data_IF_706663220592
#
_entry.id   IF_706663220592
#
_cell.length_a   1.000
_cell.length_b   1.000
_cell.length_c   1.000
_cell.angle_alpha   90.00
_cell.angle_beta   90.00
_cell.angle_gamma   90.00
#
_symmetry.space_group_name_H-M   'P 1'
#
loop_
_entity.id
_entity.type
_entity.pdbx_description
1 polymer ?
#
# COMPACT_ATOMS: atom_id res chain seq x y z
N UNK A 1 -40.17 44.15 17.70
CA UNK A 1 -39.55 44.96 18.38
C UNK A 1 -37.96 45.22 17.62
N UNK A 2 -38.02 46.49 16.68
CA UNK A 2 -36.59 46.31 15.86
C UNK A 2 -35.74 47.43 16.83
N UNK A 3 -34.05 46.70 17.48
CA UNK A 3 -33.40 47.11 17.95
C UNK A 3 -32.80 48.25 17.78
N UNK A 4 -32.70 49.73 18.58
CA UNK A 4 -32.42 50.69 18.26
C UNK A 4 -30.96 51.34 17.86
N UNK A 5 -30.98 52.19 16.73
CA UNK A 5 -30.15 52.25 15.47
C UNK A 5 -28.29 52.48 16.35
N UNK A 6 -28.37 52.98 17.41
CA UNK A 6 -26.94 53.49 18.05
C UNK A 6 -26.40 51.80 18.57
N UNK A 7 -27.65 50.83 18.85
CA UNK A 7 -27.25 49.99 19.21
C UNK A 7 -26.73 48.77 18.46
N UNK A 8 -27.26 49.13 16.95
CA UNK A 8 -26.76 47.92 16.23
C UNK A 8 -25.37 48.74 15.35
N UNK A 9 -24.98 49.95 15.57
CA UNK A 9 -23.61 50.31 15.13
C UNK A 9 -22.94 49.75 16.06
N UNK A 10 -22.78 50.23 17.26
CA UNK A 10 -21.43 49.47 18.08
C UNK A 10 -21.97 47.56 17.83
N UNK A 11 -22.66 46.82 17.77
CA UNK A 11 -22.85 45.80 17.48
C UNK A 11 -21.80 45.47 16.40
N UNK A 12 -22.28 45.95 15.35
CA UNK A 12 -21.61 45.75 14.08
C UNK A 12 -20.14 46.48 14.51
N UNK A 13 -19.59 47.42 14.52
CA UNK A 13 -18.36 47.65 14.90
C UNK A 13 -17.92 46.64 16.05
N UNK A 14 -17.97 46.18 17.03
CA UNK A 14 -17.43 45.40 17.93
C UNK A 14 -17.65 43.56 17.02
N UNK A 15 -18.35 43.27 16.12
CA UNK A 15 -18.70 42.36 15.36
C UNK A 15 -17.58 42.23 14.41
N UNK A 16 -17.01 43.56 13.86
CA UNK A 16 -15.74 43.59 13.01
C UNK A 16 -14.86 43.15 13.59
N UNK A 17 -14.40 43.83 14.80
CA UNK A 17 -13.21 44.13 15.73
C UNK A 17 -13.07 42.85 16.64
N UNK A 18 -13.97 41.60 16.44
CA UNK A 18 -13.37 40.77 16.66
C UNK A 18 -13.82 39.55 16.16
N UNK A 19 -14.31 39.96 14.83
CA UNK A 19 -14.36 38.63 13.60
C UNK A 19 -13.24 39.02 12.64
N UNK A 20 -12.59 40.37 12.75
CA UNK A 20 -11.54 40.90 11.86
C UNK A 20 -10.32 41.06 12.52
N UNK A 21 -9.94 40.10 12.79
CA UNK A 21 -8.22 39.58 13.29
C UNK A 21 -7.70 40.53 11.51
N UNK A 22 -7.28 41.70 11.19
CA UNK A 22 -7.08 42.18 10.21
C UNK A 22 -5.36 41.83 10.05
N UNK A 23 -4.52 40.72 10.21
CA UNK A 23 -3.28 39.91 10.31
C UNK A 23 -3.48 39.26 8.64
N UNK A 24 -3.87 39.98 7.35
CA UNK A 24 -4.28 40.00 6.50
C UNK A 24 -3.29 40.48 5.50
N UNK A 25 -2.02 39.81 5.20
CA UNK A 25 -1.28 40.04 4.32
C UNK A 25 -2.08 39.22 3.34
N UNK A 26 -3.31 39.75 1.68
CA UNK A 26 -3.50 39.16 1.00
C UNK A 26 -2.84 37.55 0.76
N UNK A 27 -3.00 36.57 0.94
CA UNK A 27 -2.58 35.76 -0.12
C UNK A 27 -2.81 36.05 -0.96
N UNK A 28 -1.63 35.94 -2.24
CA UNK A 28 -1.63 36.21 -3.32
C UNK A 28 -2.34 34.82 -4.13
N UNK A 29 -3.12 34.90 -5.35
CA UNK A 29 -3.42 33.26 -6.12
C UNK A 29 -2.32 32.42 -6.29
N UNK A 30 -1.28 32.81 -5.79
CA UNK A 30 -0.17 31.98 -6.03
C UNK A 30 -0.18 31.30 -4.52
N UNK A 31 -0.82 31.49 -3.32
CA UNK A 31 -0.03 31.23 -2.01
C UNK A 31 -1.62 30.35 -1.36
N UNK A 32 -2.58 30.36 -2.25
CA UNK A 32 -3.40 29.47 -2.56
C UNK A 32 -3.03 28.43 -3.22
N UNK A 33 -2.87 28.19 -4.25
CA UNK A 33 -2.52 27.55 -5.14
C UNK A 33 -0.86 26.38 -4.27
N UNK A 34 -0.03 27.11 -3.80
CA UNK A 34 1.09 26.70 -2.99
C UNK A 34 0.02 25.92 -1.52
N UNK A 35 -0.61 26.35 -0.57
CA UNK A 35 -1.03 25.59 -0.28
C UNK A 35 -1.96 24.57 -0.30
N UNK A 36 -2.32 24.38 -1.54
CA UNK A 36 -3.10 23.73 -2.25
C UNK A 36 -2.45 22.75 -2.58
N UNK A 37 -1.40 23.05 -2.90
CA UNK A 37 -0.35 21.91 -3.96
C UNK A 37 0.68 21.43 -2.23
N UNK A 38 0.77 21.60 -0.91
CA UNK A 38 1.45 21.42 0.23
C UNK A 38 0.50 20.26 0.50
N UNK A 39 -1.29 20.61 0.51
CA UNK A 39 -1.94 19.16 0.96
C UNK A 39 -1.93 18.49 0.00
N UNK A 40 -1.03 18.54 -0.92
CA UNK A 40 -1.05 16.80 -2.14
C UNK A 40 -0.42 15.95 -0.60
N UNK A 41 -1.57 15.27 -0.07
CA UNK A 41 -1.09 14.32 0.89
C UNK A 41 -0.72 13.26 0.31
N UNK A 42 0.57 12.73 0.54
CA UNK A 42 1.41 11.72 0.19
C UNK A 42 0.13 10.18 0.65
N UNK A 43 0.04 9.70 -0.08
CA UNK A 43 -1.08 8.43 0.60
C UNK A 43 -0.11 7.36 0.49
N UNK A 44 1.22 7.19 0.69
CA UNK A 44 2.19 6.07 0.61
C UNK A 44 1.97 5.72 1.58
N UNK A 45 2.08 4.30 1.53
CA UNK A 45 1.88 3.31 3.33
C UNK A 45 3.18 3.36 3.61
N UNK A 46 3.76 3.49 4.75
CA UNK A 46 4.63 3.63 5.55
C UNK A 46 4.50 1.64 6.19
N UNK A 47 3.38 1.35 7.24
CA UNK A 47 3.40 0.17 7.37
C UNK A 47 3.51 -1.15 5.93
N UNK A 48 2.79 -0.54 4.96
CA UNK A 48 3.47 -1.27 3.79
C UNK A 48 4.54 -1.87 3.35
N UNK A 49 5.09 -0.21 3.31
CA UNK A 49 6.89 -0.11 2.78
C UNK A 49 7.75 -0.80 3.88
N UNK A 50 7.64 -0.81 4.86
CA UNK A 50 8.58 -1.30 6.30
C UNK A 50 8.57 -2.84 5.84
N UNK A 51 6.90 -3.39 5.64
CA UNK A 51 6.89 -5.03 5.55
C UNK A 51 7.57 -5.76 4.65
N UNK A 52 7.36 -4.90 3.14
CA UNK A 52 8.37 -5.40 2.17
C UNK A 52 9.60 -4.91 2.12
N UNK A 53 9.95 -4.02 3.43
CA UNK A 53 11.51 -4.08 3.10
C UNK A 53 12.19 -5.06 4.10
N UNK A 54 11.34 -5.31 4.73
CA UNK A 54 11.82 -6.86 5.98
C UNK A 54 11.96 -7.92 5.02
N UNK A 55 10.40 -8.09 4.66
CA UNK A 55 10.75 -9.48 3.87
C UNK A 55 11.62 -9.18 2.45
N UNK A 56 12.04 -8.29 1.78
CA UNK A 56 13.17 -8.12 1.02
C UNK A 56 14.31 -8.64 1.49
N UNK A 57 14.97 -8.79 2.89
CA UNK A 57 15.84 -9.18 3.10
C UNK A 57 15.81 -10.42 3.91
N UNK A 58 14.78 -10.64 4.48
CA UNK A 58 13.84 -11.96 4.79
C UNK A 58 14.39 -13.26 3.62
N UNK A 59 13.90 -12.34 2.48
CA UNK A 59 13.62 -14.06 1.55
C UNK A 59 14.86 -14.55 1.00
N UNK A 60 16.02 -13.80 0.55
CA UNK A 60 17.04 -14.84 0.71
C UNK A 60 17.70 -15.75 1.62
N UNK A 61 17.17 -15.62 3.31
CA UNK A 61 17.44 -16.39 4.22
C UNK A 61 16.49 -17.61 4.34
N UNK A 62 15.30 -16.71 3.79
CA UNK A 62 14.12 -17.87 3.14
C UNK A 62 14.61 -19.19 2.33
N UNK A 63 14.89 -18.37 0.73
CA UNK A 63 15.64 -19.33 -0.05
C UNK A 63 16.44 -20.36 0.11
N UNK A 64 17.85 -19.81 0.83
CA UNK A 64 18.64 -20.60 1.19
C UNK A 64 18.10 -21.81 2.15
N UNK A 65 17.70 -21.56 3.29
CA UNK A 65 16.68 -22.43 3.85
C UNK A 65 16.19 -23.67 3.14
N UNK A 66 15.48 -23.13 2.21
CA UNK A 66 14.43 -24.13 1.43
C UNK A 66 15.30 -25.09 0.64
N UNK A 67 16.43 -24.44 -0.02
CA UNK A 67 16.81 -25.49 -0.66
C UNK A 67 17.89 -26.31 0.17
N UNK A 68 18.20 -25.46 0.95
CA UNK A 68 19.20 -26.52 2.11
C UNK A 68 18.01 -27.33 2.85
N UNK A 69 17.10 -27.39 3.25
CA UNK A 69 15.98 -28.19 3.42
C UNK A 69 15.49 -29.28 2.45
N UNK A 70 15.23 -28.91 1.20
CA UNK A 70 15.20 -29.65 0.01
C UNK A 70 16.06 -30.75 -0.15
N UNK A 71 17.39 -30.11 0.05
CA UNK A 71 18.86 -31.40 -0.27
C UNK A 71 18.80 -32.28 0.90
N UNK A 72 18.12 -32.11 2.26
CA UNK A 72 18.51 -32.95 3.26
C UNK A 72 17.42 -33.99 2.76
N UNK A 73 16.23 -34.09 2.40
CA UNK A 73 14.90 -34.35 2.31
C UNK A 73 15.36 -35.14 1.11
N UNK A 74 16.09 -34.72 -0.19
CA UNK A 74 15.03 -34.90 -1.25
C UNK A 74 15.23 -36.88 -1.95
N UNK A 75 16.25 -37.44 -0.89
CA UNK A 75 16.23 -38.70 -1.34
C UNK A 75 15.32 -39.53 -0.74
N UNK A 76 14.55 -39.21 0.37
CA UNK A 76 13.47 -39.59 1.04
C UNK A 76 12.07 -39.27 0.36
N UNK A 77 11.95 -38.47 -0.60
CA UNK A 77 10.63 -37.77 -1.05
C UNK A 77 10.23 -38.34 -2.61
N UNK A 78 9.10 -38.58 -2.56
CA UNK A 78 9.25 -39.89 -3.96
C UNK A 78 8.88 -38.49 -4.84
N UNK A 79 9.13 -38.80 -6.31
CA UNK A 79 9.84 -38.55 -7.39
C UNK A 79 8.86 -37.48 -8.11
N UNK A 80 7.62 -37.26 -7.85
CA UNK A 80 6.42 -36.67 -7.80
C UNK A 80 6.79 -35.20 -7.28
N UNK A 81 6.79 -35.25 -5.89
CA UNK A 81 6.85 -33.89 -5.06
C UNK A 81 8.32 -33.51 -5.24
N UNK A 82 9.64 -34.05 -5.59
CA UNK A 82 10.30 -33.86 -5.49
C UNK A 82 10.48 -32.37 -6.82
N UNK A 83 9.59 -32.63 -7.97
CA UNK A 83 9.42 -32.03 -8.79
C UNK A 83 8.49 -30.97 -8.82
N UNK A 84 7.35 -31.16 -8.27
CA UNK A 84 6.50 -30.19 -7.34
C UNK A 84 7.27 -29.25 -6.65
N UNK A 85 8.10 -29.38 -5.81
CA UNK A 85 8.91 -28.95 -4.53
C UNK A 85 10.24 -27.97 -5.59
N UNK A 86 10.68 -28.38 -6.46
CA UNK A 86 11.60 -27.67 -7.18
C UNK A 86 10.68 -26.54 -8.01
N UNK A 87 9.87 -26.85 -8.72
CA UNK A 87 8.91 -26.34 -9.18
C UNK A 87 8.26 -24.85 -8.71
N UNK A 88 8.04 -24.98 -7.41
CA UNK A 88 6.94 -24.33 -6.36
C UNK A 88 8.33 -23.26 -5.68
N UNK A 89 9.74 -23.75 -5.46
CA UNK A 89 10.33 -23.03 -5.31
C UNK A 89 11.37 -21.91 -6.88
N UNK A 90 11.11 -22.19 -7.38
CA UNK A 90 11.53 -21.58 -9.00
C UNK A 90 10.19 -20.65 -8.88
N UNK A 91 9.24 -20.95 -8.85
CA UNK A 91 8.05 -20.03 -8.99
C UNK A 91 8.06 -18.63 -7.79
N UNK A 92 7.82 -19.36 -6.89
CA UNK A 92 7.83 -18.88 -5.38
C UNK A 92 8.89 -17.37 -5.75
N UNK A 93 10.37 -17.90 -6.29
CA UNK A 93 11.27 -17.16 -6.43
C UNK A 93 10.92 -15.46 -7.53
N UNK A 94 10.72 -16.22 -8.72
CA UNK A 94 10.14 -15.09 -9.47
C UNK A 94 8.54 -14.42 -8.92
N UNK A 95 7.86 -15.34 -8.60
CA UNK A 95 6.98 -14.04 -8.21
C UNK A 95 7.40 -13.39 -6.69
N UNK A 96 7.41 -13.50 -6.11
CA UNK A 96 8.37 -12.86 -5.25
C UNK A 96 8.87 -11.76 -5.67
N UNK A 97 9.74 -11.93 -6.52
CA UNK A 97 11.09 -10.84 -6.81
C UNK A 97 10.19 -9.67 -7.82
N UNK A 98 8.72 -10.06 -8.66
CA UNK A 98 7.75 -9.38 -9.17
C UNK A 98 6.89 -8.70 -7.89
N UNK A 99 6.47 -9.44 -7.40
CA UNK A 99 5.56 -8.90 -6.55
C UNK A 99 6.41 -7.93 -5.05
N UNK A 100 7.46 -7.83 -5.15
CA UNK A 100 8.04 -7.25 -4.34
C UNK A 100 8.87 -5.79 -4.88
N UNK A 101 8.76 -6.00 -6.35
CA UNK A 101 9.09 -4.89 -7.29
C UNK A 101 8.04 -3.57 -7.28
N UNK A 102 6.47 -4.35 -7.78
CA UNK A 102 5.77 -3.98 -7.64
C UNK A 102 4.88 -3.21 -6.62
N UNK A 103 5.05 -3.94 -5.67
CA UNK A 103 4.41 -3.57 -4.17
C UNK A 103 5.44 -2.16 -3.58
N UNK A 104 6.47 -1.87 -4.13
CA UNK A 104 7.47 -0.93 -3.58
C UNK A 104 7.15 0.25 -4.47
N UNK A 105 7.43 -0.25 -6.12
CA UNK A 105 7.03 0.79 -6.77
C UNK A 105 5.35 1.29 -7.35
N UNK A 106 4.80 0.31 -6.87
CA UNK A 106 2.94 1.37 -6.29
C UNK A 106 2.42 1.74 -5.39
N UNK A 107 3.22 1.34 -4.03
CA UNK A 107 3.32 2.09 -3.12
C UNK A 107 3.83 3.40 -3.29
N UNK A 108 5.13 3.74 -3.19
CA UNK A 108 5.63 4.72 -3.14
C UNK A 108 5.89 5.74 -4.12
N UNK A 109 5.27 5.12 -5.59
CA UNK A 109 4.70 6.55 -6.94
C UNK A 109 3.43 5.90 -6.75
N UNK A 110 2.68 5.83 -6.02
CA UNK A 110 1.08 6.09 -6.15
C UNK A 110 0.41 5.44 -7.10
N UNK A 111 1.02 4.76 -7.24
CA UNK A 111 0.66 3.62 -9.04
C UNK A 111 -0.82 2.76 -8.64
N UNK A 112 -1.97 2.63 -9.13
CA UNK A 112 -3.13 1.69 -8.75
C UNK A 112 -2.54 0.44 -9.25
N UNK A 113 -1.99 0.76 -10.89
CA UNK A 113 -2.28 -0.45 -11.55
C UNK A 113 -0.97 -1.64 -11.15
N UNK A 114 -0.01 -1.48 -10.47
CA UNK A 114 0.81 -1.65 -9.94
C UNK A 114 1.36 -1.83 -8.50
N UNK A 115 0.01 -1.64 -7.66
CA UNK A 115 -0.01 -1.74 -6.16
C UNK A 115 -1.13 -2.88 -6.30
N UNK A 116 -2.26 -3.02 -7.49
CA UNK A 116 -3.17 -4.00 -7.24
C UNK A 116 -2.72 -5.53 -8.20
N UNK A 117 -1.88 -5.19 -8.73
CA UNK A 117 -0.75 -6.22 -9.32
C UNK A 117 0.29 -6.86 -7.88
N UNK A 118 0.61 -6.01 -7.14
CA UNK A 118 1.37 -6.58 -6.16
C UNK A 118 0.32 -7.35 -5.47
N UNK A 119 -0.83 -6.70 -5.07
CA UNK A 119 -2.04 -7.34 -3.85
C UNK A 119 -2.34 -8.85 -4.85
N UNK A 120 -2.76 -8.84 -5.97
CA UNK A 120 -3.14 -9.84 -6.95
C UNK A 120 -2.18 -11.24 -6.83
N UNK A 121 -0.90 -10.62 -7.21
CA UNK A 121 0.07 -12.01 -7.15
C UNK A 121 0.32 -12.20 -5.41
N UNK A 122 -0.02 -11.32 -4.45
CA UNK A 122 0.03 -11.67 -3.05
C UNK A 122 -0.72 -12.92 -2.67
N UNK A 123 -2.45 -12.80 -2.83
CA UNK A 123 -3.52 -13.51 -2.65
C UNK A 123 -3.51 -15.07 -3.33
N UNK A 124 -3.36 -14.43 -4.72
CA UNK A 124 -3.40 -15.68 -5.76
C UNK A 124 -2.53 -16.48 -5.73
N UNK A 125 -1.45 -16.15 -5.82
CA UNK A 125 -0.14 -17.10 -6.18
C UNK A 125 0.52 -17.15 -4.97
N UNK A 126 1.13 -16.34 -4.01
CA UNK A 126 2.18 -16.21 -2.63
C UNK A 126 1.63 -17.22 -2.01
N UNK A 127 -0.03 -16.89 -1.45
CA UNK A 127 -0.62 -16.89 -0.52
C UNK A 127 -0.80 -18.31 -0.43
N UNK A 128 -1.69 -19.17 -1.79
CA UNK A 128 -1.82 -20.84 -1.38
C UNK A 128 -0.25 -21.55 -1.90
N UNK A 129 0.78 -20.68 -2.94
CA UNK A 129 1.93 -21.89 -2.22
C UNK A 129 2.36 -21.58 -1.21
N UNK A 130 2.32 -20.63 -0.04
CA UNK A 130 3.40 -21.01 1.13
C UNK A 130 2.53 -21.66 2.27
N UNK A 131 0.45 -21.79 1.57
CA UNK A 131 -0.40 -22.57 2.47
C UNK A 131 0.06 -23.74 2.22
N UNK A 132 0.44 -24.51 0.93
CA UNK A 132 0.54 -25.80 0.64
C UNK A 132 2.20 -26.22 1.05
N UNK A 133 3.19 -25.62 1.41
CA UNK A 133 4.04 -25.71 2.01
C UNK A 133 4.34 -25.85 3.72
N UNK A 134 3.00 -25.35 4.17
CA UNK A 134 2.90 -25.24 5.62
C UNK A 134 1.96 -26.26 5.65
N UNK A 135 1.27 -26.45 5.36
CA UNK A 135 -0.19 -27.66 5.30
C UNK A 135 0.04 -29.28 5.28
N UNK A 136 0.77 -29.27 3.98
CA UNK A 136 1.33 -30.73 2.98
C UNK A 136 1.90 -31.24 3.43
N UNK A 137 1.50 -32.39 4.64
CA UNK A 137 2.78 -32.83 5.86
C UNK A 137 3.09 -33.95 4.64
N UNK A 138 2.78 -34.56 3.75
CA UNK A 138 3.09 -35.70 2.43
C UNK A 138 4.80 -34.84 1.71
N UNK A 139 5.00 -33.74 2.06
CA UNK A 139 6.60 -32.98 1.77
C UNK A 139 7.24 -33.04 2.55
N UNK A 140 7.01 -34.31 3.33
CA UNK A 140 8.16 -34.22 5.13
C UNK A 140 9.30 -32.84 5.86
N UNK A 141 7.10 -32.20 6.23
CA UNK A 141 8.09 -30.64 6.32
C UNK A 141 9.06 -30.79 7.18
N UNK A 142 10.01 -30.22 7.77
CA UNK A 142 11.07 -30.33 8.72
C UNK A 142 10.80 -29.23 9.68
N UNK A 143 10.88 -29.20 10.72
CA UNK A 143 11.14 -28.16 11.72
C UNK A 143 11.47 -26.73 11.14
N UNK A 144 12.77 -26.72 11.06
CA UNK A 144 13.62 -25.18 10.20
C UNK A 144 12.65 -24.60 8.65
N UNK A 145 12.31 -25.83 7.91
CA UNK A 145 11.20 -25.17 6.62
C UNK A 145 9.93 -24.71 7.49
N UNK A 146 9.50 -25.53 8.29
CA UNK A 146 8.02 -24.84 8.81
C UNK A 146 8.26 -23.18 9.87
N UNK A 147 9.00 -23.36 10.14
CA UNK A 147 9.95 -22.14 11.14
C UNK A 147 9.91 -20.97 10.14
N UNK A 148 10.73 -21.06 8.80
CA UNK A 148 10.67 -20.25 7.88
C UNK A 148 9.79 -19.57 6.77
N UNK A 149 8.65 -20.96 6.48
CA UNK A 149 7.17 -20.53 6.08
C UNK A 149 6.41 -19.78 7.17
N UNK A 150 6.42 -19.95 8.40
CA UNK A 150 5.43 -19.32 9.13
C UNK A 150 6.30 -17.98 8.82
N UNK A 151 7.33 -17.29 9.34
CA UNK A 151 7.94 -15.85 9.19
C UNK A 151 7.55 -15.34 7.76
N UNK A 152 7.38 -16.18 6.69
CA UNK A 152 7.32 -15.77 5.77
C UNK A 152 5.56 -15.58 5.41
N UNK A 153 5.06 -16.44 5.87
CA UNK A 153 3.23 -16.18 5.93
C UNK A 153 2.89 -15.23 6.36
N UNK A 154 3.67 -14.95 7.75
CA UNK A 154 3.40 -13.76 8.30
C UNK A 154 3.66 -12.77 7.55
N UNK A 155 4.41 -12.45 6.94
CA UNK A 155 5.52 -11.24 6.29
C UNK A 155 4.16 -11.01 5.01
N UNK A 156 3.71 -12.14 4.52
CA UNK A 156 2.19 -12.22 3.03
C UNK A 156 1.34 -11.58 3.81
N UNK A 157 1.15 -12.30 4.91
CA UNK A 157 -0.61 -11.80 5.22
C UNK A 157 -0.24 -10.04 6.16
N UNK A 158 0.74 -9.67 6.45
CA UNK A 158 0.58 -8.05 6.89
C UNK A 158 0.68 -7.69 5.42
N UNK A 159 1.83 -7.87 4.42
CA UNK A 159 1.49 -7.24 3.48
C UNK A 159 0.25 -7.06 2.48
N UNK A 160 -0.94 -8.53 2.56
CA UNK A 160 -1.85 -8.31 1.54
C UNK A 160 -2.49 -7.37 2.67
N UNK A 161 -2.80 -7.30 4.51
CA UNK A 161 -3.56 -6.62 5.04
C UNK A 161 -3.28 -4.77 4.74
N UNK A 162 -2.25 -4.35 4.50
CA UNK A 162 -1.64 -3.31 4.46
C UNK A 162 -2.08 -2.85 3.14
N UNK A 163 -1.41 -3.54 1.98
CA UNK A 163 -1.48 -3.34 0.48
C UNK A 163 -3.31 -3.23 0.03
N UNK A 164 -4.10 -4.10 0.80
CA UNK A 164 -5.21 -3.88 0.77
C UNK A 164 -5.94 -2.62 1.32
N UNK A 165 -5.14 -1.68 2.22
CA UNK A 165 -5.70 -0.76 2.78
C UNK A 165 -4.82 0.50 1.94
N UNK A 166 -3.52 0.22 1.42
CA UNK A 166 -2.62 1.03 0.89
C UNK A 166 -3.58 1.29 -0.46
N UNK A 167 -3.79 0.35 -1.78
CA UNK A 167 -5.04 -0.06 -2.61
C UNK A 167 -6.28 0.64 -2.73
N UNK A 168 -6.86 0.68 -1.22
CA UNK A 168 -8.48 1.02 -1.41
C UNK A 168 -8.06 2.65 -1.13
N UNK A 169 -7.03 2.59 -0.18
CA UNK A 169 -6.93 4.59 -0.17
C UNK A 169 -6.79 5.21 -2.17
N UNK A 170 -5.75 4.63 -2.13
CA UNK A 170 -4.84 5.03 -3.27
C UNK A 170 -6.13 5.36 -4.69
N UNK A 171 -7.33 4.27 -4.85
CA UNK A 171 -8.23 4.21 -5.43
C UNK A 171 -9.50 5.34 -5.60
N UNK A 172 -9.44 5.48 -4.52
CA UNK A 172 -9.99 6.90 -4.03
C UNK A 172 -9.56 7.77 -3.89
N UNK A 173 -8.46 8.35 -3.79
CA UNK A 173 -7.88 8.97 -4.28
C UNK A 173 -8.10 9.50 -6.02
N UNK A 174 -7.88 8.85 -6.95
CA UNK A 174 -7.56 8.42 -8.12
C UNK A 174 -8.99 8.79 -8.53
N UNK A 175 -9.97 8.52 -8.09
CA UNK A 175 -11.22 8.33 -8.51
C UNK A 175 -11.97 10.35 -8.18
N UNK A 176 -11.28 10.87 -6.98
CA UNK A 176 -11.68 12.37 -6.93
C UNK A 176 -11.06 13.50 -7.45
N UNK A 177 -9.65 13.10 -7.89
CA UNK A 177 -8.54 13.60 -8.52
C UNK A 177 -9.60 13.91 -10.24
N UNK A 178 -9.92 12.81 -10.60
CA UNK A 178 -10.65 12.00 -11.93
C UNK A 178 -11.93 13.17 -11.63
N UNK A 179 -12.56 13.00 -11.45
CA UNK A 179 -14.03 14.14 -10.83
C UNK A 179 -13.49 15.35 -11.08
N UNK A 180 -13.09 16.20 -10.43
CA UNK A 180 -12.27 17.49 -10.29
C UNK A 180 -11.91 18.04 -11.84
N UNK A 181 -11.12 16.89 -12.42
CA UNK A 181 -10.64 17.20 -13.77
C UNK A 181 -11.62 17.61 -14.86
N UNK A 182 -12.84 16.78 -14.68
CA UNK A 182 -13.83 16.90 -15.54
C UNK A 182 -14.59 17.81 -15.03
N UNK A 183 -14.70 18.44 -14.35
CA UNK A 183 -15.38 19.84 -14.18
C UNK A 183 -14.40 20.92 -13.88
N UNK A 184 -13.26 21.55 -14.14
CA UNK A 184 -12.20 22.18 -14.62
C UNK A 184 -12.91 21.99 -16.17
N UNK A 185 -12.28 21.06 -16.87
CA UNK A 185 -12.74 21.06 -18.56
C UNK A 185 -13.96 21.06 -19.13
N UNK A 186 -15.20 20.82 -18.52
CA UNK A 186 -16.79 21.77 -18.77
C UNK A 186 -16.48 23.18 -18.45
N UNK A 187 -16.13 23.96 -17.63
CA UNK A 187 -15.77 24.93 -17.01
C UNK A 187 -14.97 26.12 -18.42
N UNK A 188 -13.86 25.42 -18.77
CA UNK A 188 -12.82 26.15 -19.90
C UNK A 188 -13.29 25.96 -21.24
N UNK A 189 -14.82 25.02 -21.21
CA UNK A 189 -15.36 24.71 -22.57
C UNK A 189 -16.58 25.84 -22.59
N UNK A 190 -17.23 26.38 -21.29
CA UNK A 190 -18.15 27.16 -21.65
C UNK A 190 -17.15 28.85 -21.49
N UNK A 191 -15.83 29.37 -21.50
CA UNK A 191 -15.69 30.59 -21.29
C UNK A 191 -15.24 31.30 -23.32
#
# INVERSE_FOLDING_TARGET
>A
MALPEPIRRRLGDFSRTVFVDQSRTQPSPGDHANFLREDKDVISSLPLQMALHFNMWYFPFWWISEVVMLQLKYLALVDYYKFILITVLILMTIIEAIRLYLGNVGNLQEKVPELAGFWLLTLLLQFPLILFQLFNEAILIQPLERGVHIILAFFIFAEALFGFVALRALVRHTESHFHLRQFDGIQELRT
#
